data_IF_006816262455
#
_entry.id   IF_006816262455
#
_cell.length_a   1.000
_cell.length_b   1.000
_cell.length_c   1.000
_cell.angle_alpha   90.00
_cell.angle_beta   90.00
_cell.angle_gamma   90.00
#
_symmetry.space_group_name_H-M   'P 1'
#
loop_
_entity.id
_entity.type
_entity.pdbx_description
1 polymer ?
#
# COMPACT_ATOMS: atom_id res chain seq x y z
N UNK A 1 -13.40 -5.89 -5.20
CA UNK A 1 -13.63 -4.98 -6.69
C UNK A 1 -12.54 -5.65 -7.55
N UNK A 2 -12.47 -6.11 -8.94
CA UNK A 2 -11.30 -6.44 -9.93
C UNK A 2 -11.06 -5.30 -10.93
N UNK A 3 -10.10 -4.71 -11.12
CA UNK A 3 -9.38 -3.48 -12.09
C UNK A 3 -8.40 -4.13 -12.43
N UNK A 4 -8.56 -3.69 -14.31
CA UNK A 4 -7.27 -4.10 -14.77
C UNK A 4 -6.08 -2.92 -15.12
N UNK A 5 -4.78 -2.90 -14.93
CA UNK A 5 -4.01 -1.74 -14.93
C UNK A 5 -4.06 -0.89 -16.36
N UNK A 6 -4.75 -1.75 -17.60
CA UNK A 6 -5.06 -0.81 -18.67
C UNK A 6 -6.19 0.46 -18.97
N UNK A 7 -6.83 -0.43 -17.90
CA UNK A 7 -8.34 0.92 -17.68
C UNK A 7 -8.06 1.40 -16.88
N UNK A 8 -7.40 0.94 -15.56
CA UNK A 8 -6.73 2.26 -14.56
C UNK A 8 -5.90 3.55 -15.26
N UNK A 9 -5.04 2.47 -16.15
CA UNK A 9 -4.03 4.18 -16.74
C UNK A 9 -5.14 4.64 -17.97
N UNK A 10 -5.70 4.55 -18.79
CA UNK A 10 -6.97 4.74 -19.45
C UNK A 10 -7.57 6.08 -19.37
N UNK A 11 -8.12 5.53 -17.84
CA UNK A 11 -8.88 6.44 -16.74
C UNK A 11 -8.46 7.76 -16.35
N UNK A 12 -6.70 7.28 -16.53
CA UNK A 12 -6.18 8.49 -15.18
C UNK A 12 -5.55 9.65 -16.81
N UNK A 13 -6.16 11.10 -16.85
CA UNK A 13 -5.82 12.27 -17.19
C UNK A 13 -4.11 12.31 -17.31
N UNK A 14 -3.69 12.19 -16.56
CA UNK A 14 -2.31 11.89 -15.51
C UNK A 14 -1.63 10.99 -15.19
N UNK A 15 -1.21 9.89 -15.91
CA UNK A 15 -0.65 8.79 -15.63
C UNK A 15 1.12 8.48 -15.07
N UNK A 16 1.71 8.94 -14.15
CA UNK A 16 2.71 9.09 -14.14
C UNK A 16 3.10 7.65 -14.17
N UNK A 17 3.79 7.15 -15.16
CA UNK A 17 4.46 5.72 -15.34
C UNK A 17 5.44 5.76 -15.13
N UNK A 18 6.58 5.42 -14.61
CA UNK A 18 8.00 5.66 -14.86
C UNK A 18 8.68 4.13 -14.45
N UNK A 19 9.82 3.63 -15.46
CA UNK A 19 9.74 2.35 -15.41
C UNK A 19 10.86 1.93 -14.20
N UNK A 20 11.41 2.66 -13.49
CA UNK A 20 12.64 2.68 -12.74
C UNK A 20 11.58 3.02 -11.24
N UNK A 21 10.44 3.21 -11.62
CA UNK A 21 9.30 3.05 -9.82
C UNK A 21 9.29 1.42 -9.52
N UNK A 22 9.51 0.61 -10.15
CA UNK A 22 9.41 -0.73 -9.78
C UNK A 22 10.56 -1.53 -9.48
N UNK A 23 12.03 -0.70 -9.37
CA UNK A 23 13.10 -1.19 -9.15
C UNK A 23 13.43 -1.24 -7.39
N UNK A 24 12.21 -0.66 -6.70
CA UNK A 24 12.62 -0.30 -5.01
C UNK A 24 10.88 -1.37 -4.98
N UNK A 25 11.36 -1.66 -3.63
CA UNK A 25 9.69 -2.04 -2.71
C UNK A 25 8.62 -0.66 -2.43
N UNK A 26 7.33 -0.43 -2.37
CA UNK A 26 6.51 0.24 -2.42
C UNK A 26 6.52 0.42 -1.04
N UNK A 27 6.69 1.55 -0.39
CA UNK A 27 6.47 2.19 0.89
C UNK A 27 4.69 1.40 1.60
N UNK A 28 4.55 0.73 2.17
CA UNK A 28 3.62 0.20 3.04
C UNK A 28 2.90 1.45 3.78
N UNK A 29 1.62 1.43 3.99
CA UNK A 29 0.60 2.55 4.73
C UNK A 29 -0.36 1.45 5.34
N UNK A 30 -0.93 1.93 6.34
CA UNK A 30 -1.33 1.46 7.38
C UNK A 30 -2.79 2.11 7.72
N UNK A 31 -3.62 2.35 7.09
CA UNK A 31 -4.93 3.03 7.31
C UNK A 31 -5.80 2.62 7.88
N UNK A 32 -6.63 3.05 9.32
CA UNK A 32 -7.51 2.83 10.01
C UNK A 32 -7.17 0.87 10.76
N UNK A 33 -6.33 0.16 10.26
CA UNK A 33 -5.48 -1.20 11.16
C UNK A 33 -5.18 -0.91 12.94
N UNK A 34 -4.79 0.03 13.51
CA UNK A 34 -4.80 0.64 14.75
C UNK A 34 -5.50 0.02 15.86
N UNK A 35 -6.97 -1.00 15.42
CA UNK A 35 -7.80 -0.89 16.12
C UNK A 35 -7.98 -1.61 17.02
N UNK A 36 -8.37 -2.29 18.69
CA UNK A 36 -7.71 -3.07 19.42
C UNK A 36 -8.39 -4.17 18.95
N UNK A 37 -8.94 -4.55 17.44
CA UNK A 37 -9.33 -5.92 17.42
C UNK A 37 -8.41 -6.86 16.99
N UNK A 38 -8.49 -7.98 17.51
CA UNK A 38 -7.26 -9.25 17.48
C UNK A 38 -6.77 -9.01 15.71
N UNK A 39 -8.47 -9.40 14.96
CA UNK A 39 -7.74 -10.01 13.62
C UNK A 39 -7.65 -9.25 12.93
N UNK A 40 -7.62 -7.44 12.99
CA UNK A 40 -7.04 -6.44 12.41
C UNK A 40 -5.35 -6.35 12.75
N UNK A 41 -4.97 -6.61 14.17
CA UNK A 41 -3.71 -6.66 14.51
C UNK A 41 -3.13 -7.80 13.67
N UNK A 42 -3.67 -9.02 13.63
CA UNK A 42 -3.33 -10.35 12.66
C UNK A 42 -3.01 -9.78 10.58
N UNK A 43 -3.56 -9.32 10.57
CA UNK A 43 -3.85 -8.62 9.32
C UNK A 43 -2.80 -7.72 9.35
N UNK A 44 -2.75 -6.46 10.01
CA UNK A 44 -1.15 -5.30 10.10
C UNK A 44 0.00 -6.19 9.87
N UNK A 45 -0.11 -6.97 10.89
CA UNK A 45 1.36 -8.10 11.02
C UNK A 45 1.54 -8.47 10.01
N UNK A 46 0.50 -9.49 9.23
CA UNK A 46 1.22 -10.08 7.85
C UNK A 46 1.35 -9.46 7.03
N UNK A 47 0.43 -7.96 6.72
CA UNK A 47 1.37 -7.35 5.40
C UNK A 47 2.62 -6.38 6.12
N UNK A 48 2.71 -6.11 7.39
CA UNK A 48 4.18 -5.81 8.11
C UNK A 48 5.35 -6.51 7.42
N UNK A 49 5.15 -8.25 7.89
CA UNK A 49 6.19 -8.88 7.47
C UNK A 49 6.02 -9.55 5.78
N UNK A 50 5.22 -8.91 5.09
CA UNK A 50 5.15 -8.95 3.82
C UNK A 50 6.26 -8.11 2.96
N UNK A 51 6.80 -6.57 3.28
CA UNK A 51 6.95 -6.00 3.18
C UNK A 51 8.45 -6.03 4.12
N UNK A 52 9.52 -5.34 2.97
CA UNK A 52 10.52 -5.33 3.75
C UNK A 52 10.56 -3.88 5.29
N UNK A 53 10.86 -4.46 6.62
CA UNK A 53 10.82 -3.78 7.49
C UNK A 53 11.35 -2.21 7.04
N UNK A 54 10.47 -1.30 7.36
CA UNK A 54 10.66 0.20 7.52
C UNK A 54 11.52 0.93 8.68
N UNK A 55 12.76 1.01 8.41
CA UNK A 55 13.89 1.86 9.17
C UNK A 55 13.99 3.72 9.11
N UNK A 56 12.95 4.37 9.36
CA UNK A 56 12.98 5.73 9.04
C UNK A 56 14.32 6.54 9.30
N UNK A 57 15.62 6.30 9.93
CA UNK A 57 16.65 6.74 10.02
C UNK A 57 17.49 6.25 8.84
N UNK A 58 17.26 5.09 8.50
CA UNK A 58 18.32 4.38 7.63
C UNK A 58 17.25 4.51 6.36
N UNK A 59 16.45 4.37 5.90
CA UNK A 59 15.50 4.76 4.56
C UNK A 59 16.01 5.70 3.75
N UNK A 60 16.15 5.45 2.71
CA UNK A 60 16.70 6.57 1.72
C UNK A 60 15.03 7.32 0.94
N UNK A 61 15.46 8.27 1.71
CA UNK A 61 13.49 8.45 0.60
C UNK A 61 13.48 9.00 -0.79
N UNK A 62 14.73 9.19 -1.46
CA UNK A 62 14.88 9.42 -2.88
C UNK A 62 14.91 7.87 -3.63
N UNK A 63 14.50 6.69 -3.00
CA UNK A 63 14.38 5.56 -3.34
C UNK A 63 12.83 5.00 -3.29
N UNK A 64 12.01 5.62 -2.67
CA UNK A 64 11.10 5.43 -2.85
C UNK A 64 10.01 6.29 -3.72
N UNK A 65 9.68 5.37 -4.41
CA UNK A 65 8.56 5.88 -5.71
C UNK A 65 7.19 5.63 -5.68
N UNK A 66 7.06 4.44 -4.81
CA UNK A 66 5.76 4.08 -4.69
C UNK A 66 4.91 3.03 -3.75
N UNK A 67 4.29 3.81 -3.32
CA UNK A 67 3.27 3.38 -1.76
C UNK A 67 2.11 2.67 -1.89
N UNK A 68 2.04 1.82 -1.10
CA UNK A 68 0.56 0.78 -0.95
C UNK A 68 0.23 1.21 0.25
N UNK A 69 -1.46 1.75 0.23
CA UNK A 69 -2.30 2.00 1.01
C UNK A 69 -3.03 0.77 1.53
N UNK A 70 -2.96 0.20 2.13
CA UNK A 70 -4.31 -0.55 3.01
C UNK A 70 -5.36 0.41 4.19
N UNK A 71 -6.34 0.21 3.98
CA UNK A 71 -7.55 0.89 4.27
C UNK A 71 -8.23 -0.32 4.91
N UNK A 72 -8.90 -0.26 6.34
CA UNK A 72 -9.96 -0.84 6.70
C UNK A 72 -11.02 -0.37 7.33
N UNK A 73 -12.23 -0.91 6.01
CA UNK A 73 -13.17 0.36 6.54
C UNK A 73 -14.21 -0.52 7.63
N UNK A 74 -14.46 0.52 8.62
CA UNK A 74 -15.09 -0.02 10.27
C UNK A 74 -16.47 -0.73 10.27
N UNK A 75 -17.41 -0.05 8.36
CA UNK A 75 -18.70 -0.29 8.60
C UNK A 75 -18.56 -1.49 7.96
N UNK A 76 -17.93 -2.07 6.27
CA UNK A 76 -18.29 -2.93 5.91
C UNK A 76 -17.37 -3.87 6.39
N UNK A 77 -16.16 -3.94 6.71
CA UNK A 77 -15.28 -4.94 7.03
C UNK A 77 -14.19 -4.92 5.69
N UNK A 78 -14.45 -4.47 4.89
CA UNK A 78 -13.93 -4.59 3.86
C UNK A 78 -12.12 -4.26 3.80
N UNK A 79 -11.14 -4.72 2.90
CA UNK A 79 -10.14 -4.39 2.89
C UNK A 79 -9.74 -3.73 1.86
N UNK A 80 -9.86 -2.55 1.68
CA UNK A 80 -9.03 -1.49 0.25
C UNK A 80 -7.47 -1.36 0.05
N UNK A 81 -7.37 -2.04 -1.28
CA UNK A 81 -5.77 -1.80 -1.71
C UNK A 81 -5.70 -0.98 -2.96
N UNK A 82 -4.53 0.11 -2.85
CA UNK A 82 -4.67 1.10 -3.15
C UNK A 82 -3.29 1.81 -3.70
N UNK A 83 -2.60 1.49 -4.84
CA UNK A 83 -0.98 2.14 -5.23
C UNK A 83 -1.24 3.18 -5.68
#
# INVERSE_FOLDING_TARGET
>A
QYSLIRDVVSALRRHRMHEQQFSHPPLLVLSNLGLPQMHVKLVAGMFQGMFPTLNVHRVNLNSIRRCLLLTLDSESQLLEFRH
#
